data_IF_798934279650
#
_entry.id   IF_798934279650
#
_cell.length_a   1.000
_cell.length_b   1.000
_cell.length_c   1.000
_cell.angle_alpha   90.00
_cell.angle_beta   90.00
_cell.angle_gamma   90.00
#
_symmetry.space_group_name_H-M   'P 1'
#
loop_
_entity.id
_entity.type
_entity.pdbx_description
1 polymer ?
#
# COMPACT_ATOMS: atom_id res chain seq x y z
N UNK A 1 -33.52 -38.77 3.64
CA UNK A 1 -34.46 -37.45 3.80
C UNK A 1 -33.19 -36.35 3.52
N UNK A 2 -33.17 -35.35 2.96
CA UNK A 2 -33.28 -33.84 3.00
C UNK A 2 -31.88 -33.00 3.80
N UNK A 3 -30.83 -33.09 3.16
CA UNK A 3 -29.72 -32.27 3.38
C UNK A 3 -29.90 -31.05 3.49
N UNK A 4 -30.79 -30.08 4.33
CA UNK A 4 -30.90 -28.52 4.26
C UNK A 4 -30.00 -27.63 3.43
N UNK A 5 -30.46 -27.30 2.79
CA UNK A 5 -29.43 -25.48 1.97
C UNK A 5 -29.95 -24.65 2.49
N UNK A 6 -28.93 -23.77 3.70
CA UNK A 6 -28.55 -22.64 3.95
C UNK A 6 -28.62 -21.27 2.86
N UNK A 7 -29.30 -20.91 2.40
CA UNK A 7 -29.34 -19.67 1.05
C UNK A 7 -28.81 -18.68 2.11
N UNK A 8 -27.61 -18.11 1.46
CA UNK A 8 -27.22 -16.65 2.39
C UNK A 8 -27.26 -15.90 1.22
N UNK A 9 -28.42 -15.05 1.33
CA UNK A 9 -29.16 -14.24 0.69
C UNK A 9 -27.95 -12.90 -0.10
N UNK A 10 -27.70 -12.18 -1.31
CA UNK A 10 -26.75 -11.95 -2.54
C UNK A 10 -26.19 -10.28 -1.56
N UNK A 11 -26.89 -9.90 -0.80
CA UNK A 11 -26.72 -8.52 -0.02
C UNK A 11 -25.10 -8.38 0.63
N UNK A 12 -24.65 -9.25 0.96
CA UNK A 12 -23.20 -8.83 1.52
C UNK A 12 -22.24 -9.03 0.38
N UNK A 13 -22.22 -9.41 -0.32
CA UNK A 13 -21.19 -9.63 -1.54
C UNK A 13 -21.07 -8.35 -2.18
N UNK A 14 -22.08 -7.24 -2.24
CA UNK A 14 -22.00 -5.95 -2.89
C UNK A 14 -21.43 -5.39 -2.19
N UNK A 15 -21.10 -4.93 -1.06
CA UNK A 15 -20.54 -4.22 0.11
C UNK A 15 -19.49 -4.47 0.53
N UNK A 16 -19.05 -5.89 -0.01
CA UNK A 16 -17.27 -6.50 0.32
C UNK A 16 -16.66 -5.68 -1.10
N UNK A 17 -17.73 -6.03 -2.40
CA UNK A 17 -16.87 -5.21 -3.99
C UNK A 17 -16.66 -3.51 -3.47
N UNK A 18 -17.74 -2.69 -2.95
CA UNK A 18 -17.62 -1.62 -3.22
C UNK A 18 -16.20 -1.35 -1.95
N UNK A 19 -15.76 -2.26 -0.88
CA UNK A 19 -15.14 -1.37 -0.39
C UNK A 19 -13.23 -2.08 -0.66
N UNK A 20 -13.75 -3.31 -1.34
CA UNK A 20 -12.53 -3.63 -2.08
C UNK A 20 -12.04 -3.10 -3.53
N UNK A 21 -12.74 -2.19 -4.22
CA UNK A 21 -12.61 -1.10 -5.02
C UNK A 21 -11.97 -0.05 -4.84
N UNK A 22 -12.57 0.89 -3.98
CA UNK A 22 -12.04 2.11 -3.07
C UNK A 22 -10.75 1.85 -2.79
N UNK A 23 -10.20 0.69 -2.19
CA UNK A 23 -8.63 0.59 -2.18
C UNK A 23 -7.64 0.69 -3.22
N UNK A 24 -8.32 -0.02 -4.27
CA UNK A 24 -7.57 -0.16 -5.68
C UNK A 24 -7.57 1.41 -6.32
N UNK A 25 -8.35 2.42 -6.32
CA UNK A 25 -8.80 3.58 -6.82
C UNK A 25 -7.27 4.62 -6.15
N UNK A 26 -6.88 4.22 -4.86
CA UNK A 26 -5.84 4.89 -3.63
C UNK A 26 -4.68 4.40 -4.51
N UNK A 27 -4.71 3.28 -4.95
CA UNK A 27 -3.10 2.20 -4.82
C UNK A 27 -2.69 2.74 -6.24
N UNK A 28 -3.66 2.67 -7.72
CA UNK A 28 -3.76 3.61 -9.04
C UNK A 28 -3.21 4.56 -9.04
N UNK A 29 -3.65 6.09 -8.49
CA UNK A 29 -3.44 6.99 -8.09
C UNK A 29 -1.80 6.95 -7.59
N UNK A 30 -1.41 6.70 -6.77
CA UNK A 30 0.00 6.44 -6.64
C UNK A 30 1.03 5.94 -7.64
N UNK A 31 0.62 4.92 -8.48
CA UNK A 31 1.35 4.38 -9.50
C UNK A 31 1.54 5.05 -10.46
N UNK A 32 0.48 6.03 -11.29
CA UNK A 32 0.54 6.50 -12.03
C UNK A 32 1.29 7.91 -11.99
N UNK A 33 1.41 8.15 -11.29
CA UNK A 33 2.41 9.55 -11.13
C UNK A 33 3.79 9.48 -11.70
N UNK A 34 4.35 8.05 -11.41
CA UNK A 34 5.70 6.97 -11.20
C UNK A 34 6.01 7.09 -13.04
N UNK A 35 5.12 7.12 -14.20
CA UNK A 35 5.65 6.08 -15.48
C UNK A 35 5.82 7.20 -16.47
N UNK A 36 5.99 8.63 -16.33
CA UNK A 36 6.23 9.33 -17.08
C UNK A 36 8.09 9.80 -16.94
N UNK A 37 8.37 8.73 -17.40
CA UNK A 37 10.02 8.64 -17.65
C UNK A 37 10.80 7.28 -18.13
N UNK A 38 10.71 7.82 -19.97
CA UNK A 38 11.06 6.59 -20.72
C UNK A 38 12.59 7.04 -20.82
N UNK A 39 13.58 6.55 -20.60
CA UNK A 39 14.95 6.64 -21.04
C UNK A 39 14.81 5.58 -22.53
N UNK A 40 15.05 6.43 -23.64
CA UNK A 40 15.66 5.31 -24.83
C UNK A 40 16.96 4.88 -24.86
N UNK A 41 16.99 3.57 -25.01
CA UNK A 41 18.44 3.11 -25.17
C UNK A 41 19.17 4.09 -26.33
N UNK A 42 20.64 4.35 -25.79
CA UNK A 42 21.42 4.72 -26.73
C UNK A 42 22.81 3.64 -25.65
N UNK A 43 22.95 2.88 -26.61
CA UNK A 43 24.57 2.07 -26.64
C UNK A 43 25.63 3.14 -26.40
N UNK A 44 26.50 3.13 -25.20
CA UNK A 44 28.15 3.65 -25.18
C UNK A 44 28.58 3.02 -24.32
N UNK A 45 29.42 2.35 -24.43
CA UNK A 45 30.43 1.61 -23.38
C UNK A 45 31.20 2.66 -22.07
N UNK A 46 31.12 3.20 -21.12
CA UNK A 46 31.52 3.73 -20.24
C UNK A 46 30.98 4.13 -19.17
N UNK A 47 31.47 3.69 -17.97
CA UNK A 47 31.74 4.08 -16.49
C UNK A 47 30.12 4.96 -16.33
N UNK A 48 29.25 4.40 -15.88
CA UNK A 48 28.62 5.79 -14.91
C UNK A 48 27.09 4.69 -13.80
N UNK A 49 27.20 5.07 -12.65
CA UNK A 49 26.80 4.39 -11.79
C UNK A 49 25.73 5.56 -11.27
N UNK A 50 25.45 6.50 -12.08
CA UNK A 50 24.53 7.83 -11.42
C UNK A 50 23.40 7.19 -10.62
N UNK A 51 23.38 7.18 -9.47
CA UNK A 51 22.50 6.60 -8.54
C UNK A 51 21.69 8.21 -8.82
N UNK A 52 20.62 7.98 -9.21
CA UNK A 52 19.40 9.14 -9.27
C UNK A 52 18.93 9.82 -7.74
N UNK A 53 19.74 10.93 -7.63
CA UNK A 53 19.27 12.12 -6.88
C UNK A 53 18.08 11.99 -6.07
N UNK A 54 18.70 11.22 -4.82
CA UNK A 54 17.87 11.49 -3.29
C UNK A 54 18.33 12.84 -3.34
N UNK A 55 17.44 13.64 -3.59
CA UNK A 55 17.51 15.30 -3.69
C UNK A 55 17.13 15.24 -1.89
N UNK A 56 18.24 15.57 -1.24
CA UNK A 56 18.28 16.82 -0.02
C UNK A 56 17.20 16.65 1.12
N UNK A 57 17.82 15.30 1.88
CA UNK A 57 17.17 15.81 3.18
C UNK A 57 18.77 16.55 4.29
N UNK A 58 19.06 17.53 3.53
CA UNK A 58 19.67 18.50 3.77
C UNK A 58 18.66 19.75 3.77
N UNK A 59 18.12 19.77 5.11
CA UNK A 59 17.31 20.59 5.37
C UNK A 59 18.48 21.60 6.45
N UNK A 60 18.74 22.31 6.07
CA UNK A 60 19.65 23.82 6.78
C UNK A 60 19.95 23.52 8.22
N UNK A 61 21.49 22.79 8.56
CA UNK A 61 22.40 23.26 9.13
C UNK A 61 22.87 24.30 8.88
N UNK A 62 22.67 25.61 9.19
CA UNK A 62 23.62 26.29 9.31
C UNK A 62 24.02 26.75 10.80
N UNK A 63 25.61 27.25 10.75
CA UNK A 63 25.66 26.67 12.60
C UNK A 63 26.08 28.01 13.12
N UNK A 64 24.89 29.45 12.79
CA UNK A 64 25.13 30.72 13.42
C UNK A 64 23.90 31.29 13.61
N UNK A 65 22.57 30.34 14.60
CA UNK A 65 21.34 30.71 14.26
C UNK A 65 21.01 30.67 16.24
N UNK A 66 21.35 31.83 16.92
CA UNK A 66 20.86 32.07 18.11
C UNK A 66 19.12 31.34 18.80
N UNK A 67 19.55 30.27 19.77
CA UNK A 67 18.60 29.61 20.39
C UNK A 67 17.82 28.48 19.79
N UNK A 68 17.84 27.54 20.36
CA UNK A 68 16.82 26.39 19.39
C UNK A 68 15.43 26.73 20.25
N UNK A 69 14.87 27.01 19.50
CA UNK A 69 13.00 27.77 19.83
C UNK A 69 12.50 26.21 20.18
N UNK A 70 11.92 25.68 21.11
CA UNK A 70 11.33 24.95 21.40
C UNK A 70 10.14 24.99 20.76
N UNK A 71 10.00 24.17 20.30
CA UNK A 71 8.56 23.29 18.91
C UNK A 71 7.27 24.31 19.93
N UNK A 72 6.67 25.05 19.44
CA UNK A 72 5.02 26.02 19.72
C UNK A 72 3.86 25.20 19.62
N UNK A 73 3.14 24.83 20.11
CA UNK A 73 1.66 24.46 19.56
C UNK A 73 0.65 25.46 18.90
N UNK A 74 0.97 24.86 17.41
CA UNK A 74 0.19 25.71 16.62
C UNK A 74 -1.67 25.65 16.75
N UNK A 75 -2.14 25.06 18.19
CA UNK A 75 -3.38 25.58 18.14
C UNK A 75 -3.43 26.64 19.29
N UNK A 76 -2.86 26.54 20.70
CA UNK A 76 -2.68 27.75 21.43
C UNK A 76 -1.82 28.70 21.55
N UNK A 77 -0.13 28.55 20.47
CA UNK A 77 0.28 29.21 20.29
C UNK A 77 1.63 29.35 21.18
N UNK A 78 1.39 29.01 22.08
CA UNK A 78 2.29 28.28 23.15
C UNK A 78 3.10 27.03 22.95
N UNK A 79 4.00 27.30 24.01
CA UNK A 79 5.35 25.90 24.26
C UNK A 79 4.13 24.67 24.44
N UNK A 80 5.14 23.03 23.97
CA UNK A 80 4.23 22.69 23.78
C UNK A 80 4.28 21.80 24.97
N UNK A 81 2.99 21.91 25.84
CA UNK A 81 2.60 20.62 26.77
C UNK A 81 1.98 19.42 27.10
N UNK A 82 2.79 18.70 27.18
CA UNK A 82 3.21 16.63 26.68
C UNK A 82 2.66 16.52 25.79
N UNK A 83 3.84 17.00 24.56
CA UNK A 83 3.77 17.28 22.95
C UNK A 83 3.14 15.42 22.27
N UNK A 84 2.14 15.87 21.58
CA UNK A 84 1.40 14.52 20.95
C UNK A 84 1.60 14.86 19.55
N UNK A 85 1.81 13.70 18.74
CA UNK A 85 1.95 13.93 17.19
C UNK A 85 1.14 13.06 16.11
N UNK A 86 0.71 13.50 15.41
CA UNK A 86 -0.35 12.96 14.58
C UNK A 86 0.19 12.11 13.44
N UNK A 87 -0.64 11.33 12.61
CA UNK A 87 -0.31 10.52 11.12
C UNK A 87 0.43 11.67 10.71
N UNK A 88 0.01 12.86 10.77
CA UNK A 88 0.41 13.41 9.40
C UNK A 88 1.57 14.41 9.99
N UNK A 89 2.57 14.29 11.34
CA UNK A 89 3.82 14.02 11.50
C UNK A 89 3.46 15.50 12.63
N UNK A 90 2.28 16.98 12.68
CA UNK A 90 2.58 17.52 13.41
C UNK A 90 2.26 17.51 14.56
N UNK A 91 2.52 18.33 15.89
CA UNK A 91 2.64 18.47 17.01
C UNK A 91 1.54 19.45 17.64
N UNK A 92 1.43 19.08 18.69
CA UNK A 92 0.27 20.20 19.34
C UNK A 92 0.30 19.76 20.66
N UNK A 93 -0.25 20.17 22.23
CA UNK A 93 -0.14 19.73 23.34
C UNK A 93 -1.27 18.76 23.60
N UNK A 94 -1.25 17.74 24.36
CA UNK A 94 -2.02 16.82 24.26
C UNK A 94 -3.54 17.14 24.43
N UNK A 95 -3.89 18.29 25.71
CA UNK A 95 -5.30 18.92 25.92
C UNK A 95 -5.80 19.74 24.71
N UNK A 96 -4.89 20.67 23.62
CA UNK A 96 -5.41 21.02 22.49
C UNK A 96 -6.15 20.38 21.55
N UNK A 97 -4.87 19.13 21.17
CA UNK A 97 -5.67 17.99 20.26
C UNK A 97 -7.04 17.26 20.78
N UNK A 98 -7.36 16.51 22.17
CA UNK A 98 -8.40 16.23 22.52
C UNK A 98 -9.30 17.43 22.66
N UNK A 99 -9.13 18.63 23.26
CA UNK A 99 -10.17 19.75 22.92
C UNK A 99 -10.81 19.82 21.25
N UNK A 100 -9.59 20.27 20.25
CA UNK A 100 -10.16 19.89 18.96
C UNK A 100 -10.68 18.71 18.59
N UNK A 101 -10.57 17.76 18.91
CA UNK A 101 -11.15 16.58 18.40
C UNK A 101 -12.82 16.77 19.24
N UNK A 102 -12.95 16.89 20.46
CA UNK A 102 -13.95 16.96 21.49
C UNK A 102 -15.34 17.91 20.39
N UNK A 103 -14.42 18.77 20.62
CA UNK A 103 -15.74 20.21 19.92
C UNK A 103 -16.00 19.76 18.83
N UNK A 104 -15.99 18.65 17.85
CA UNK A 104 -16.48 18.16 16.54
C UNK A 104 -17.48 17.22 17.05
N UNK A 105 -18.10 17.59 17.07
CA UNK A 105 -19.41 16.60 17.65
C UNK A 105 -19.97 15.27 16.22
N UNK A 106 -18.40 14.72 15.86
CA UNK A 106 -18.96 13.72 14.53
C UNK A 106 -18.96 12.56 15.34
N UNK A 107 -20.03 11.76 15.56
CA UNK A 107 -20.16 10.11 15.18
C UNK A 107 -19.32 9.41 14.35
N UNK A 108 -18.30 9.53 13.89
CA UNK A 108 -17.35 9.17 13.09
C UNK A 108 -16.15 9.54 14.03
N UNK A 109 -14.98 7.88 14.01
CA UNK A 109 -13.39 7.60 14.66
C UNK A 109 -12.79 8.61 13.68
N UNK A 110 -12.89 9.46 12.34
CA UNK A 110 -11.95 9.86 11.74
C UNK A 110 -12.25 11.63 11.68
N UNK A 111 -10.95 12.35 11.78
CA UNK A 111 -10.89 13.71 11.92
C UNK A 111 -9.44 14.45 11.09
N UNK A 112 -9.33 15.42 11.17
CA UNK A 112 -8.63 15.81 10.35
C UNK A 112 -7.87 17.09 10.99
N UNK A 113 -6.46 17.10 10.82
CA UNK A 113 -5.15 17.62 11.64
C UNK A 113 -5.72 19.18 11.52
N UNK A 114 -5.55 20.08 12.80
CA UNK A 114 -6.18 21.34 12.83
C UNK A 114 -5.06 22.19 11.78
N UNK A 115 -3.53 21.93 11.64
CA UNK A 115 -2.83 22.39 10.84
C UNK A 115 -2.69 22.26 9.41
N UNK A 116 -2.77 20.92 9.00
CA UNK A 116 -2.75 20.73 7.37
C UNK A 116 -4.06 20.17 6.82
N UNK A 117 -5.31 19.69 7.74
CA UNK A 117 -6.40 19.53 7.60
C UNK A 117 -6.76 18.07 7.34
N UNK A 118 -5.13 17.36 7.08
CA UNK A 118 -4.83 15.55 6.58
C UNK A 118 -5.71 14.84 7.37
N UNK A 119 -6.46 13.89 7.07
CA UNK A 119 -7.36 13.00 8.09
C UNK A 119 -6.35 12.23 8.55
N UNK A 120 -6.98 11.71 9.90
CA UNK A 120 -6.35 10.89 10.78
C UNK A 120 -7.43 10.35 11.69
N UNK A 121 -7.30 8.98 12.24
CA UNK A 121 -7.90 8.30 13.01
C UNK A 121 -7.82 8.46 14.29
N UNK A 122 -8.79 8.14 15.80
CA UNK A 122 -8.53 8.23 16.77
C UNK A 122 -8.91 7.27 17.59
N UNK A 123 -8.98 6.24 16.37
CA UNK A 123 -9.31 4.66 17.25
C UNK A 123 -7.98 4.16 17.60
N UNK A 124 -7.75 3.84 18.81
CA UNK A 124 -7.15 3.07 19.53
C UNK A 124 -7.02 1.19 19.65
N UNK A 125 -6.09 0.74 18.51
CA UNK A 125 -6.58 -0.45 18.78
C UNK A 125 -5.64 -1.83 19.51
N UNK A 126 -6.39 -2.14 20.38
CA UNK A 126 -6.29 -3.16 21.10
C UNK A 126 -5.21 -3.89 21.01
N UNK A 127 -3.73 -4.03 21.70
CA UNK A 127 -2.80 -4.44 21.25
C UNK A 127 -2.31 -5.86 21.28
N UNK A 128 -3.88 -6.74 22.71
CA UNK A 128 -4.39 -7.60 22.66
C UNK A 128 -4.75 -8.78 21.34
N UNK A 129 -5.27 -7.57 20.39
CA UNK A 129 -5.06 -8.02 19.12
C UNK A 129 -4.56 -8.17 17.68
N UNK A 130 -3.58 -7.89 17.94
CA UNK A 130 -2.30 -7.81 17.74
C UNK A 130 -1.61 -8.65 17.99
N UNK A 131 -0.75 -9.84 16.87
CA UNK A 131 -0.26 -10.94 17.07
C UNK A 131 1.16 -10.10 17.50
N UNK A 132 1.90 -10.79 18.50
CA UNK A 132 3.13 -10.28 19.68
C UNK A 132 4.64 -9.55 18.68
N UNK A 133 4.53 -10.34 17.65
CA UNK A 133 5.56 -10.09 16.58
C UNK A 133 5.45 -8.65 15.74
N UNK A 134 4.05 -8.14 15.37
CA UNK A 134 3.66 -7.19 14.86
C UNK A 134 3.57 -5.58 16.05
N UNK A 135 3.35 -5.94 16.53
CA UNK A 135 3.78 -5.02 18.04
C UNK A 135 3.87 -3.89 17.55
N UNK A 136 5.41 -4.39 17.69
CA UNK A 136 6.71 -3.31 17.79
C UNK A 136 6.42 -2.10 16.37
N UNK A 137 5.66 -2.53 15.30
CA UNK A 137 5.74 -2.01 14.13
C UNK A 137 4.00 -1.70 13.69
N UNK A 138 3.38 -1.75 15.06
CA UNK A 138 1.84 -1.08 14.87
C UNK A 138 2.31 0.46 15.49
N UNK A 139 1.82 1.57 15.20
CA UNK A 139 2.01 2.93 15.58
C UNK A 139 0.48 3.79 15.93
N UNK A 140 0.86 4.06 17.28
CA UNK A 140 -0.80 4.61 16.91
C UNK A 140 -1.21 6.06 16.28
N UNK A 141 -2.03 6.62 16.40
CA UNK A 141 -2.60 7.44 14.97
C UNK A 141 -2.44 8.75 15.70
N UNK A 142 -2.17 8.83 17.33
CA UNK A 142 -1.78 9.42 18.11
C UNK A 142 -0.38 9.12 18.97
N UNK A 143 0.32 10.00 19.16
CA UNK A 143 1.99 9.11 19.40
C UNK A 143 2.02 10.10 20.72
N UNK A 144 2.54 10.31 21.78
CA UNK A 144 3.30 10.93 22.85
C UNK A 144 4.75 11.00 22.61
N UNK A 145 4.91 12.29 22.71
CA UNK A 145 6.66 12.51 22.30
C UNK A 145 7.12 12.90 23.86
N UNK A 146 8.16 12.37 24.07
CA UNK A 146 8.93 12.90 25.39
C UNK A 146 10.33 13.92 24.79
N UNK A 147 10.24 15.23 24.46
CA UNK A 147 11.00 15.75 24.49
C UNK A 147 12.38 16.33 25.51
N UNK A 148 13.24 16.01 25.87
CA UNK A 148 14.42 16.19 27.15
C UNK A 148 14.04 17.92 27.20
N UNK A 149 13.71 18.08 28.29
CA UNK A 149 13.93 19.51 28.71
C UNK A 149 15.13 19.56 29.41
N UNK A 150 16.00 20.14 29.08
CA UNK A 150 17.38 20.60 28.60
C UNK A 150 17.14 21.47 30.02
N UNK A 151 17.54 21.20 31.10
CA UNK A 151 17.62 22.28 32.47
C UNK A 151 18.54 23.27 31.80
N UNK A 152 18.03 24.28 31.54
CA UNK A 152 18.94 25.59 31.52
C UNK A 152 19.26 26.04 33.14
N UNK A 153 20.41 25.56 33.52
CA UNK A 153 21.22 27.01 34.59
C UNK A 153 21.75 25.53 35.66
N UNK A 154 22.97 24.88 35.42
CA UNK A 154 24.00 25.10 36.49
C UNK A 154 24.95 24.78 36.35
N UNK A 155 25.85 26.16 35.81
CA UNK A 155 27.74 25.65 35.57
C UNK A 155 28.45 24.66 36.97
N UNK A 156 28.39 23.15 36.81
CA UNK A 156 29.02 22.42 37.68
C UNK A 156 30.08 22.31 36.59
N UNK A 157 31.20 21.85 37.07
CA UNK A 157 32.12 20.93 35.71
C UNK A 157 32.03 20.02 36.19
N UNK A 158 31.60 18.82 34.97
CA UNK A 158 31.69 17.20 35.16
C UNK A 158 32.17 17.12 33.25
N UNK A 159 33.67 16.68 33.82
CA UNK A 159 34.13 15.83 33.51
C UNK A 159 33.85 15.27 31.77
N UNK A 160 35.17 15.43 31.18
CA UNK A 160 35.32 14.96 29.49
C UNK A 160 35.22 13.13 29.39
N UNK A 161 34.99 12.42 30.62
CA UNK A 161 34.99 11.10 30.25
C UNK A 161 33.73 10.64 29.75
N UNK A 162 32.58 11.38 30.06
CA UNK A 162 31.24 10.90 29.87
C UNK A 162 30.81 11.45 28.56
N UNK A 163 31.63 12.11 27.81
CA UNK A 163 31.21 12.67 26.46
C UNK A 163 31.89 11.26 24.90
N UNK A 164 33.03 10.84 25.98
CA UNK A 164 33.44 9.89 24.77
C UNK A 164 32.52 8.60 24.56
N UNK A 165 32.40 8.19 25.99
CA UNK A 165 31.82 6.68 26.00
C UNK A 165 30.66 7.08 24.75
N UNK A 166 29.94 8.58 25.36
CA UNK A 166 28.58 8.71 24.21
C UNK A 166 28.91 8.52 22.40
N UNK A 167 29.77 8.98 22.77
CA UNK A 167 30.56 9.44 21.43
C UNK A 167 30.60 8.15 20.71
N UNK A 168 31.10 6.75 21.47
CA UNK A 168 31.54 5.53 21.18
C UNK A 168 30.23 4.77 21.36
N UNK A 169 29.22 5.31 21.70
CA UNK A 169 28.06 4.76 21.52
C UNK A 169 27.43 5.32 20.31
N UNK A 170 27.17 6.37 19.85
CA UNK A 170 26.88 7.11 19.18
C UNK A 170 27.23 6.24 17.64
N UNK A 171 28.42 6.22 17.71
CA UNK A 171 29.28 5.58 16.63
C UNK A 171 28.79 3.85 16.15
N UNK A 172 28.84 3.25 17.50
CA UNK A 172 28.26 1.96 17.03
C UNK A 172 26.69 1.89 16.61
N UNK A 173 26.02 2.51 17.63
CA UNK A 173 24.35 3.05 17.17
C UNK A 173 24.01 3.15 15.43
N UNK A 174 25.53 4.09 14.96
CA UNK A 174 24.99 4.50 13.49
C UNK A 174 25.60 3.65 12.85
N UNK A 175 26.78 2.84 12.88
CA UNK A 175 27.31 1.02 12.24
C UNK A 175 25.85 0.45 12.49
N UNK A 176 25.03 0.10 13.28
CA UNK A 176 24.21 -0.73 13.43
C UNK A 176 22.97 -0.50 12.43
N UNK A 177 22.82 0.62 12.55
CA UNK A 177 21.82 1.44 11.72
C UNK A 177 22.13 1.25 10.43
N UNK A 178 22.82 1.61 9.78
CA UNK A 178 23.48 1.19 8.31
C UNK A 178 23.33 0.10 7.90
N UNK A 179 24.03 -0.79 8.65
CA UNK A 179 23.39 -2.54 8.47
C UNK A 179 22.43 -3.07 8.47
N UNK A 180 21.47 -2.19 9.54
CA UNK A 180 19.80 -2.59 9.70
C UNK A 180 19.05 -1.96 8.22
N UNK A 181 19.89 -0.96 7.25
CA UNK A 181 19.33 -0.27 6.41
C UNK A 181 19.78 -1.27 5.12
N UNK A 182 20.77 -1.14 4.85
CA UNK A 182 21.13 -2.61 4.18
C UNK A 182 20.69 -3.84 4.01
N UNK A 183 20.09 -4.27 5.11
CA UNK A 183 19.25 -5.83 5.49
C UNK A 183 17.98 -5.29 5.11
N UNK A 184 16.98 -4.21 5.39
CA UNK A 184 15.95 -3.89 5.25
C UNK A 184 15.95 -4.01 3.43
N UNK A 185 16.72 -3.22 2.98
CA UNK A 185 16.73 -2.85 1.40
C UNK A 185 16.97 -4.22 0.71
N UNK A 186 17.79 -5.04 1.12
CA UNK A 186 17.95 -6.51 0.44
C UNK A 186 16.54 -7.32 0.73
N UNK A 187 15.76 -7.37 2.17
CA UNK A 187 14.54 -7.91 2.47
C UNK A 187 13.45 -6.91 1.39
N UNK A 188 13.57 -5.94 1.23
CA UNK A 188 12.31 -5.69 0.65
C UNK A 188 12.91 -6.09 -1.04
N UNK A 189 13.98 -5.77 -1.63
CA UNK A 189 14.42 -6.68 -3.11
C UNK A 189 13.74 -7.86 -3.25
N UNK A 190 13.96 -8.46 -2.19
CA UNK A 190 14.06 -9.88 -2.62
C UNK A 190 12.48 -9.99 -2.25
N UNK A 191 11.26 -9.67 -1.70
CA UNK A 191 9.88 -9.26 -1.63
C UNK A 191 9.68 -9.20 -3.26
N UNK A 192 9.88 -7.91 -3.65
CA UNK A 192 9.72 -7.53 -5.05
C UNK A 192 10.22 -8.56 -6.07
N UNK A 193 11.08 -9.09 -6.02
CA UNK A 193 11.22 -10.35 -7.14
C UNK A 193 10.48 -11.47 -6.83
N UNK A 194 9.81 -12.01 -5.35
CA UNK A 194 8.93 -12.65 -5.39
C UNK A 194 7.84 -12.48 -6.20
N UNK A 195 7.05 -11.60 -5.54
CA UNK A 195 6.24 -10.92 -5.85
C UNK A 195 5.65 -10.68 -7.62
N UNK A 196 6.71 -10.60 -8.09
CA UNK A 196 6.66 -10.05 -9.38
C UNK A 196 6.60 -11.54 -10.07
N UNK A 197 7.77 -12.46 -9.39
CA UNK A 197 7.30 -13.92 -10.23
C UNK A 197 6.11 -14.73 -10.05
N UNK A 198 5.47 -14.14 -8.69
CA UNK A 198 4.44 -14.91 -8.36
C UNK A 198 3.51 -14.27 -9.12
N UNK A 199 3.42 -13.27 -9.50
CA UNK A 199 2.12 -12.21 -10.38
C UNK A 199 2.41 -12.99 -11.54
N UNK A 200 3.45 -13.01 -12.63
CA UNK A 200 3.94 -13.48 -13.52
C UNK A 200 3.25 -15.24 -13.86
N UNK A 201 3.55 -15.79 -12.40
CA UNK A 201 2.34 -17.28 -12.63
C UNK A 201 1.18 -16.95 -12.95
N UNK A 202 0.58 -15.97 -11.50
CA UNK A 202 -1.09 -15.64 -11.83
C UNK A 202 -1.43 -15.58 -13.02
N UNK A 203 -0.68 -14.48 -14.09
CA UNK A 203 -1.08 -13.90 -15.20
C UNK A 203 -1.12 -15.58 -16.21
N UNK A 204 -0.04 -16.25 -16.07
CA UNK A 204 0.14 -17.23 -17.39
C UNK A 204 -0.95 -18.22 -16.43
N UNK A 205 -0.99 -18.66 -15.55
CA UNK A 205 -2.67 -19.30 -15.38
C UNK A 205 -3.64 -18.90 -15.87
N UNK A 206 -4.02 -17.44 -15.36
CA UNK A 206 -5.28 -17.09 -16.04
C UNK A 206 -5.65 -16.61 -17.36
N UNK A 207 -4.06 -16.96 -18.09
CA UNK A 207 -4.11 -16.67 -19.81
C UNK A 207 -4.52 -17.88 -20.25
N UNK A 208 -4.19 -19.21 -19.42
CA UNK A 208 -4.69 -20.65 -19.62
C UNK A 208 -5.88 -20.56 -19.29
N UNK A 209 -6.55 -20.21 -18.50
CA UNK A 209 -7.78 -20.86 -18.32
C UNK A 209 -8.89 -19.81 -19.57
N UNK A 210 -8.34 -18.84 -19.41
CA UNK A 210 -9.02 -17.91 -20.23
C UNK A 210 -9.01 -18.57 -21.91
N UNK A 211 -7.85 -19.01 -22.59
CA UNK A 211 -7.69 -20.41 -23.55
C UNK A 211 -8.54 -21.24 -23.63
N UNK A 212 -8.42 -21.74 -22.50
CA UNK A 212 -9.87 -23.01 -22.42
C UNK A 212 -11.12 -22.43 -22.68
N UNK A 213 -11.53 -21.58 -22.17
CA UNK A 213 -13.00 -21.10 -21.85
C UNK A 213 -13.00 -20.94 -23.75
N UNK A 214 -12.11 -20.18 -24.32
CA UNK A 214 -11.79 -20.02 -25.56
C UNK A 214 -12.43 -20.99 -26.35
N UNK A 215 -11.28 -21.61 -26.43
CA UNK A 215 -11.54 -23.42 -27.21
C UNK A 215 -12.65 -24.04 -26.87
N UNK A 216 -13.06 -23.65 -25.97
CA UNK A 216 -14.56 -24.34 -25.15
C UNK A 216 -16.13 -23.73 -26.61
N UNK A 217 -15.75 -22.41 -26.57
CA UNK A 217 -16.47 -21.60 -27.24
C UNK A 217 -16.29 -22.24 -28.69
N UNK A 218 -14.77 -22.08 -29.33
CA UNK A 218 -14.82 -21.93 -30.56
C UNK A 218 -15.40 -24.12 -31.08
N UNK A 219 -15.26 -24.88 -29.82
CA UNK A 219 -16.00 -26.21 -30.34
C UNK A 219 -17.41 -26.13 -30.11
N UNK A 220 -17.76 -25.40 -29.42
CA UNK A 220 -19.59 -25.38 -29.73
C UNK A 220 -20.23 -24.53 -30.93
N UNK A 221 -19.01 -23.78 -31.61
CA UNK A 221 -19.39 -23.33 -32.73
C UNK A 221 -18.93 -23.95 -33.67
N UNK A 222 -18.02 -24.81 -33.82
CA UNK A 222 -17.76 -25.90 -34.71
C UNK A 222 -18.58 -27.00 -34.94
N UNK A 223 -19.23 -27.50 -33.76
CA UNK A 223 -20.26 -28.79 -33.26
C UNK A 223 -21.66 -27.87 -33.88
N UNK A 224 -21.96 -27.20 -33.53
CA UNK A 224 -23.55 -26.14 -34.30
C UNK A 224 -23.29 -26.17 -35.56
N UNK A 225 -22.01 -25.60 -36.31
CA UNK A 225 -21.64 -26.00 -37.85
C UNK A 225 -21.71 -26.87 -38.64
N UNK A 226 -21.09 -28.27 -37.60
CA UNK A 226 -21.24 -29.31 -38.30
C UNK A 226 -22.76 -29.94 -38.50
N UNK A 227 -23.94 -29.72 -36.91
CA UNK A 227 -25.13 -29.76 -37.39
C UNK A 227 -25.90 -29.59 -37.89
N UNK A 228 -25.77 -28.38 -38.77
CA UNK A 228 -26.37 -27.66 -39.35
C UNK A 228 -26.28 -28.24 -41.21
N UNK A 229 -24.74 -28.50 -41.24
CA UNK A 229 -23.95 -29.11 -42.99
C UNK A 229 -25.19 -30.53 -42.80
N UNK A 230 -24.57 -31.25 -41.39
CA UNK A 230 -25.44 -32.33 -41.79
C UNK A 230 -26.87 -32.53 -41.94
N UNK A 231 -27.39 -31.70 -41.82
CA UNK A 231 -29.10 -31.85 -41.86
C UNK A 231 -29.55 -31.38 -42.87
N UNK A 232 -28.55 -30.53 -43.73
CA UNK A 232 -28.26 -29.79 -45.13
C UNK A 232 -28.55 -31.37 -45.89
N UNK A 233 -27.39 -31.86 -45.59
CA UNK A 233 -26.55 -33.23 -46.82
C UNK A 233 -28.34 -34.27 -46.53
N UNK A 234 -28.16 -34.84 -45.10
CA UNK A 234 -29.76 -35.21 -45.00
C UNK A 234 -31.15 -35.02 -45.63
N UNK A 235 -30.94 -33.90 -45.95
CA UNK A 235 -32.50 -33.01 -46.84
C UNK A 235 -32.15 -33.16 -48.35
N UNK A 236 -30.82 -33.10 -48.63
CA UNK A 236 -30.23 -33.17 -49.89
C UNK A 236 -30.77 -34.91 -50.63
N UNK A 237 -30.54 -35.64 -49.50
CA UNK A 237 -30.09 -37.00 -49.72
C UNK A 237 -31.74 -37.51 -49.90
N UNK A 238 -32.57 -36.94 -49.02
CA UNK A 238 -34.21 -36.95 -49.37
C UNK A 238 -34.78 -36.61 -50.17
N UNK A 239 -34.26 -35.47 -51.10
CA UNK A 239 -34.70 -34.89 -52.12
C UNK A 239 -34.33 -35.92 -53.50
N UNK A 240 -33.63 -36.77 -53.47
CA UNK A 240 -32.35 -37.13 -54.34
C UNK A 240 -33.41 -38.53 -54.57
N UNK A 241 -33.55 -39.27 -53.12
CA UNK A 241 -34.56 -40.64 -53.36
C UNK A 241 -36.15 -40.58 -53.48
N UNK A 242 -36.71 -39.14 -53.64
CA UNK A 242 -38.34 -38.74 -53.84
C UNK A 242 -38.34 -38.52 -55.19
N UNK A 243 -37.20 -39.06 -56.07
CA UNK A 243 -37.90 -38.42 -58.10
C UNK A 243 -38.43 -40.23 -57.80
N UNK A 244 -39.44 -40.37 -58.88
CA UNK A 244 -40.70 -41.40 -59.47
C UNK A 244 -39.12 -42.08 -60.32
N UNK A 245 -39.33 -43.36 -60.35
CA UNK A 245 -38.40 -43.96 -61.55
C UNK A 245 -39.48 -43.88 -62.49
N UNK A 246 -38.94 -43.60 -63.91
CA UNK A 246 -39.79 -43.31 -65.17
C UNK A 246 -40.09 -45.03 -65.45
N UNK A 247 -41.12 -45.21 -65.93
CA UNK A 247 -41.92 -46.26 -65.99
C UNK A 247 -41.32 -47.03 -67.15
N UNK A 248 -41.60 -48.02 -66.98
CA UNK A 248 -40.62 -49.17 -68.47
C UNK A 248 -41.45 -48.88 -69.85
N UNK A 249 -41.31 -48.34 -71.20
CA UNK A 249 -41.52 -48.50 -72.31
C UNK A 249 -40.81 -49.88 -72.62
#
# INVERSE_FOLDING_TARGET
MRLGRARIAPSFFVIALLRYSNTRANVQTFITQQSTFRPSLTTGTGRSASCILFRSWKFYYHPSAPNPQMPLCSICLDELKAPVSISCGHVFCNSCLFNAVNAKKSCTNLHSCPSCRSPFSIMTMDPALVPAHLRPYIVPSIRKLYLDESPAGSSTEVSSSTSSLALSECNRLTAENTVLRTNCCIWRRRAETHAAATFGLLNVARMAKQRVIQLEHEKEELERSCTILKRKLEAEECVLLTFPKRPPN
#
